data_IF_639236943283
#
_entry.id   IF_639236943283
#
_cell.length_a   1.000
_cell.length_b   1.000
_cell.length_c   1.000
_cell.angle_alpha   90.00
_cell.angle_beta   90.00
_cell.angle_gamma   90.00
#
_symmetry.space_group_name_H-M   'P 1'
#
loop_
_entity.id
_entity.type
_entity.pdbx_description
1 polymer ?
#
# COMPACT_ATOMS: atom_id res chain seq x y z
N UNK A 1 -7.80 0.99 7.54
CA UNK A 1 -8.47 -0.64 7.69
C UNK A 1 -9.74 -0.66 7.36
N UNK A 2 -10.67 0.48 6.77
CA UNK A 2 -12.40 0.86 6.32
C UNK A 2 -12.55 -0.37 5.16
N UNK A 3 -10.71 0.20 4.45
CA UNK A 3 -11.11 -0.47 2.88
C UNK A 3 -10.64 -1.99 2.74
N UNK A 4 -9.29 -2.42 3.49
CA UNK A 4 -9.60 -3.67 3.93
C UNK A 4 -10.57 -4.80 4.44
N UNK A 5 -11.44 -3.70 5.48
CA UNK A 5 -12.36 -4.41 6.03
C UNK A 5 -14.03 -4.81 4.96
N UNK A 6 -13.72 -3.96 4.20
CA UNK A 6 -14.83 -3.99 2.83
C UNK A 6 -14.61 -4.74 1.81
N UNK A 7 -13.03 -4.73 1.42
CA UNK A 7 -12.69 -5.66 0.58
C UNK A 7 -12.44 -6.82 1.03
N UNK A 8 -12.61 -7.51 2.22
CA UNK A 8 -12.71 -8.70 2.68
C UNK A 8 -14.59 -8.99 2.93
N UNK A 9 -14.69 -8.40 3.40
CA UNK A 9 -16.49 -8.09 3.49
C UNK A 9 -16.56 -9.08 1.54
N UNK A 10 -16.84 -7.54 0.62
CA UNK A 10 -16.61 -8.46 -0.66
C UNK A 10 -16.22 -9.56 -1.13
N UNK A 11 -14.69 -9.93 -1.07
CA UNK A 11 -14.63 -10.95 -1.47
C UNK A 11 -14.83 -12.28 -0.75
N UNK A 12 -15.50 -12.12 0.56
CA UNK A 12 -16.72 -12.71 1.44
C UNK A 12 -17.89 -13.42 0.64
N UNK A 13 -18.82 -12.06 0.27
CA UNK A 13 -19.54 -12.37 -0.54
C UNK A 13 -19.36 -13.14 -1.26
N UNK A 14 -18.97 -12.72 -2.80
CA UNK A 14 -18.22 -13.00 -3.97
C UNK A 14 -18.03 -14.80 -3.67
N UNK A 15 -16.86 -15.41 -2.73
CA UNK A 15 -17.12 -16.28 -2.34
C UNK A 15 -18.77 -17.10 -2.01
N UNK A 16 -19.18 -16.92 -1.24
CA UNK A 16 -20.63 -17.08 -0.89
C UNK A 16 -21.13 -17.04 -1.94
N UNK A 17 -21.81 -16.52 -3.12
CA UNK A 17 -21.79 -16.45 -4.61
C UNK A 17 -21.06 -17.68 -5.12
N UNK A 18 -20.10 -17.58 -5.20
CA UNK A 18 -19.71 -18.29 -6.18
C UNK A 18 -20.11 -20.31 -5.91
N UNK A 19 -19.74 -20.19 -4.22
CA UNK A 19 -19.89 -21.39 -3.46
C UNK A 19 -21.27 -21.88 -3.50
N UNK A 20 -22.51 -20.76 -3.89
CA UNK A 20 -23.55 -21.22 -3.87
C UNK A 20 -24.18 -22.09 -5.35
N UNK A 21 -23.29 -20.95 -6.37
CA UNK A 21 -23.64 -21.02 -7.82
C UNK A 21 -22.82 -22.90 -8.29
N UNK A 22 -21.89 -22.87 -7.67
CA UNK A 22 -21.15 -24.24 -7.73
C UNK A 22 -21.87 -25.70 -7.20
N UNK A 23 -22.50 -25.06 -5.64
CA UNK A 23 -23.15 -26.58 -5.38
C UNK A 23 -24.92 -26.48 -6.70
N UNK A 24 -25.05 -25.49 -6.15
CA UNK A 24 -26.49 -25.68 -7.40
C UNK A 24 -26.21 -26.60 -8.42
N UNK A 25 -24.99 -25.82 -9.58
CA UNK A 25 -24.86 -26.22 -10.43
C UNK A 25 -24.23 -28.06 -10.41
N UNK A 26 -23.34 -28.66 -9.50
CA UNK A 26 -23.17 -30.02 -8.92
C UNK A 26 -24.52 -30.64 -8.55
N UNK A 27 -25.59 -30.05 -8.24
CA UNK A 27 -26.65 -31.15 -7.86
C UNK A 27 -27.36 -31.08 -8.96
N UNK A 28 -27.59 -30.26 -9.70
CA UNK A 28 -28.37 -29.89 -10.82
C UNK A 28 -28.04 -31.24 -11.93
N UNK A 29 -26.67 -30.95 -12.10
CA UNK A 29 -25.76 -31.55 -13.32
C UNK A 29 -24.58 -32.40 -12.75
N UNK A 30 -24.88 -33.48 -12.15
CA UNK A 30 -23.20 -34.10 -11.77
C UNK A 30 -22.48 -34.73 -13.05
N UNK A 31 -21.98 -33.87 -13.64
CA UNK A 31 -21.06 -33.45 -14.81
C UNK A 31 -19.76 -33.83 -14.69
N UNK A 32 -19.09 -34.16 -14.57
CA UNK A 32 -17.72 -34.35 -14.71
C UNK A 32 -16.70 -33.16 -15.00
N UNK A 33 -17.37 -32.99 -16.31
CA UNK A 33 -16.81 -31.31 -16.91
C UNK A 33 -16.83 -30.46 -15.79
N UNK A 34 -18.11 -30.06 -14.96
CA UNK A 34 -18.19 -28.76 -13.77
C UNK A 34 -17.60 -29.18 -12.36
N UNK A 35 -16.91 -30.59 -12.22
CA UNK A 35 -15.84 -30.86 -11.18
C UNK A 35 -14.98 -30.59 -11.64
N UNK A 36 -14.35 -30.82 -12.70
CA UNK A 36 -13.02 -30.43 -13.22
C UNK A 36 -12.76 -28.88 -13.58
N UNK A 37 -13.83 -28.03 -13.70
CA UNK A 37 -13.80 -26.09 -13.60
C UNK A 37 -13.68 -26.10 -12.06
N UNK A 38 -14.54 -26.66 -11.20
CA UNK A 38 -14.68 -26.39 -10.02
C UNK A 38 -13.38 -26.45 -9.57
N UNK A 39 -12.61 -27.74 -9.93
CA UNK A 39 -11.46 -27.80 -9.53
C UNK A 39 -10.40 -26.82 -9.69
N UNK A 40 -10.04 -26.59 -11.15
CA UNK A 40 -9.59 -25.23 -11.57
C UNK A 40 -9.99 -23.40 -11.22
N UNK A 41 -11.22 -23.02 -10.79
CA UNK A 41 -11.45 -22.16 -10.22
C UNK A 41 -11.26 -22.06 -8.82
N UNK A 42 -10.93 -23.07 -8.24
CA UNK A 42 -10.24 -23.19 -6.66
C UNK A 42 -8.81 -23.14 -6.62
N UNK A 43 -7.48 -23.63 -7.71
CA UNK A 43 -7.01 -23.21 -7.46
C UNK A 43 -6.41 -21.56 -7.96
N UNK A 44 -7.19 -20.90 -9.12
CA UNK A 44 -6.92 -19.89 -9.13
C UNK A 44 -7.86 -18.44 -8.01
N UNK A 45 -8.73 -19.48 -7.84
CA UNK A 45 -9.27 -18.50 -6.63
C UNK A 45 -8.43 -18.79 -5.47
N UNK A 46 -7.43 -19.49 -4.64
CA UNK A 46 -6.32 -19.46 -3.95
C UNK A 46 -5.16 -18.76 -4.37
N UNK A 47 -5.05 -18.75 -5.54
CA UNK A 47 -3.64 -17.61 -6.12
C UNK A 47 -4.14 -16.44 -5.57
N UNK A 48 -5.59 -16.29 -6.23
CA UNK A 48 -5.82 -14.62 -6.31
C UNK A 48 -5.66 -14.32 -4.56
N UNK A 49 -6.37 -15.30 -3.25
CA UNK A 49 -6.51 -14.39 -2.15
C UNK A 49 -4.92 -14.76 -1.80
N UNK A 50 -4.00 -15.98 -2.25
CA UNK A 50 -2.56 -15.25 -1.77
C UNK A 50 -1.98 -13.79 -2.22
N UNK A 51 -2.07 -13.58 -3.57
CA UNK A 51 -1.49 -12.42 -3.83
C UNK A 51 -2.45 -10.75 -3.20
N UNK A 52 -4.05 -11.03 -3.06
CA UNK A 52 -4.73 -10.24 -2.65
C UNK A 52 -4.38 -9.87 -1.17
N UNK A 53 -4.16 -11.06 -0.46
CA UNK A 53 -3.35 -10.70 1.12
C UNK A 53 -2.03 -9.93 0.90
N UNK A 54 -1.28 -10.36 -0.28
CA UNK A 54 0.28 -9.43 -0.38
C UNK A 54 0.37 -8.14 -0.63
N UNK A 55 -0.76 -7.77 -1.40
CA UNK A 55 -1.30 -6.48 -2.01
C UNK A 55 -1.99 -5.46 -0.93
N UNK A 56 -2.45 -5.97 0.42
CA UNK A 56 -3.55 -5.24 1.17
C UNK A 56 -2.64 -4.98 1.91
N UNK A 57 -1.05 -5.78 2.10
CA UNK A 57 -0.02 -5.74 3.26
C UNK A 57 1.31 -4.76 2.91
N UNK A 58 1.21 -4.28 1.66
CA UNK A 58 1.86 -3.03 1.54
C UNK A 58 1.97 -2.31 2.32
N UNK A 59 3.11 -1.49 2.32
CA UNK A 59 2.94 -0.38 3.36
C UNK A 59 2.16 1.27 2.80
N UNK A 60 1.88 1.22 1.37
CA UNK A 60 1.39 1.98 0.65
C UNK A 60 -0.78 2.03 1.29
N UNK A 61 -1.14 0.35 1.61
CA UNK A 61 -2.23 0.52 2.22
C UNK A 61 -2.30 0.64 3.77
N UNK A 62 -1.28 0.08 4.18
CA UNK A 62 -1.37 0.16 5.39
C UNK A 62 -0.57 1.03 6.46
N UNK A 63 -1.31 2.18 7.16
CA UNK A 63 -1.19 3.75 7.57
C UNK A 63 -0.06 2.97 9.21
N UNK A 64 -0.23 2.04 9.56
CA UNK A 64 -0.17 1.79 11.05
C UNK A 64 -0.52 2.76 12.05
N UNK A 65 -1.36 3.62 11.91
CA UNK A 65 -2.52 4.39 12.91
C UNK A 65 -3.77 4.42 12.64
N UNK A 66 -4.40 4.84 13.48
CA UNK A 66 -5.32 4.86 13.55
C UNK A 66 -6.00 6.07 13.58
N UNK A 67 -7.26 6.63 13.70
CA UNK A 67 -7.75 7.91 13.14
C UNK A 67 -7.70 8.33 14.34
N UNK A 68 -8.25 7.83 15.56
CA UNK A 68 -8.35 7.72 16.96
C UNK A 68 -7.08 8.15 17.73
N UNK A 69 -5.70 8.17 17.07
CA UNK A 69 -4.94 8.07 18.20
C UNK A 69 -3.68 9.70 18.25
N UNK A 70 -3.97 10.05 19.18
CA UNK A 70 -3.74 11.16 19.92
C UNK A 70 -2.31 11.83 19.88
N UNK A 71 -1.37 10.92 19.56
CA UNK A 71 0.05 11.64 19.52
C UNK A 71 0.32 10.79 17.79
N UNK A 72 0.30 10.43 16.70
CA UNK A 72 0.76 9.77 15.44
C UNK A 72 2.03 10.25 15.21
N UNK A 73 1.76 12.23 15.43
CA UNK A 73 3.56 12.20 14.81
C UNK A 73 4.48 11.96 15.91
N UNK A 74 4.74 11.71 17.00
CA UNK A 74 5.75 11.52 18.17
C UNK A 74 6.29 10.32 17.71
N UNK A 75 5.93 8.92 17.03
CA UNK A 75 5.74 7.84 17.22
C UNK A 75 6.71 7.37 16.34
N UNK A 76 6.67 8.23 14.80
CA UNK A 76 7.56 7.86 13.76
C UNK A 76 8.91 8.81 13.52
N UNK A 77 10.31 8.58 13.52
CA UNK A 77 11.10 9.50 13.61
C UNK A 77 11.44 9.68 11.69
N UNK A 78 11.15 8.53 11.21
CA UNK A 78 11.89 9.51 9.64
C UNK A 78 11.00 10.79 9.12
N UNK A 79 11.61 11.67 8.68
CA UNK A 79 10.88 12.27 8.04
C UNK A 79 11.18 12.43 6.42
N UNK A 80 10.43 12.80 5.35
CA UNK A 80 10.59 12.88 4.21
C UNK A 80 9.53 13.90 4.48
N UNK A 81 10.13 14.67 2.38
CA UNK A 81 9.54 15.82 1.58
C UNK A 81 9.18 15.09 0.51
N UNK A 82 8.05 15.79 0.37
CA UNK A 82 7.10 15.22 -0.53
C UNK A 82 7.02 16.75 -2.00
N UNK A 83 7.36 16.43 -2.96
CA UNK A 83 7.67 17.52 -3.70
C UNK A 83 6.80 17.00 -4.91
N UNK A 84 5.60 17.94 -5.70
CA UNK A 84 4.63 18.59 -6.88
C UNK A 84 5.37 17.82 -8.19
N UNK A 85 6.97 18.54 -7.69
CA UNK A 85 7.51 18.62 -9.42
C UNK A 85 8.72 18.10 -9.22
N UNK A 86 9.51 17.66 -10.56
CA UNK A 86 10.65 17.05 -10.57
C UNK A 86 11.78 18.04 -9.91
N UNK A 87 11.65 19.38 -9.89
CA UNK A 87 12.40 20.43 -9.42
C UNK A 87 12.49 20.63 -7.92
N UNK A 88 11.77 19.60 -7.10
CA UNK A 88 12.37 19.54 -5.75
C UNK A 88 11.87 21.25 -4.83
N UNK A 89 11.13 22.18 -5.51
CA UNK A 89 11.41 23.58 -5.24
C UNK A 89 10.23 23.59 -4.18
N UNK A 90 9.06 23.34 -4.19
CA UNK A 90 7.86 23.16 -3.62
C UNK A 90 7.49 21.79 -2.98
N UNK A 91 8.09 21.44 -1.85
CA UNK A 91 7.96 20.33 -1.03
C UNK A 91 7.35 20.63 0.35
N UNK A 92 6.38 19.36 0.51
CA UNK A 92 5.76 19.56 1.84
C UNK A 92 6.42 18.16 3.03
N UNK A 93 6.72 18.66 3.87
CA UNK A 93 7.47 17.74 5.10
C UNK A 93 5.95 17.06 5.63
N UNK A 94 6.36 15.50 5.60
CA UNK A 94 5.81 14.38 5.64
C UNK A 94 6.67 13.66 6.63
N UNK A 95 5.62 12.80 7.38
CA UNK A 95 6.19 11.60 8.34
C UNK A 95 6.29 10.59 7.49
N UNK A 96 7.34 9.34 7.54
CA UNK A 96 7.26 8.01 7.62
C UNK A 96 6.34 7.37 8.25
N UNK A 97 5.08 6.74 8.40
CA UNK A 97 4.63 5.62 9.35
C UNK A 97 5.05 4.40 8.90
N UNK A 98 5.09 4.19 7.77
CA UNK A 98 5.57 2.50 7.47
C UNK A 98 5.95 3.20 6.00
N UNK A 99 6.98 1.91 5.63
CA UNK A 99 7.93 1.49 4.44
C UNK A 99 8.33 0.38 4.32
N UNK A 100 7.94 0.06 2.84
CA UNK A 100 8.58 -1.27 2.20
C UNK A 100 9.87 -1.39 1.14
N UNK A 101 9.96 -1.99 0.62
CA UNK A 101 11.18 -2.09 -0.59
C UNK A 101 10.17 -0.85 -2.01
N UNK A 102 9.34 -1.10 -2.10
CA UNK A 102 8.61 -1.00 -3.41
C UNK A 102 7.48 0.24 -3.21
N UNK A 103 7.05 0.86 -1.56
CA UNK A 103 6.23 1.52 -1.01
C UNK A 103 6.09 2.08 0.21
N UNK A 104 5.61 3.10 0.36
CA UNK A 104 5.84 3.47 2.09
C UNK A 104 4.29 4.60 2.08
N UNK A 105 4.20 4.63 3.22
CA UNK A 105 3.06 5.58 4.14
C UNK A 105 3.55 6.85 4.25
N UNK A 106 2.69 7.96 3.90
CA UNK A 106 3.58 9.04 4.44
C UNK A 106 2.06 10.01 5.97
N UNK A 107 2.34 10.55 5.98
CA UNK A 107 1.59 11.43 7.18
C UNK A 107 1.95 12.93 7.00
N UNK A 108 0.67 13.71 6.26
CA UNK A 108 0.86 14.71 5.98
C UNK A 108 0.40 15.85 7.41
N UNK A 109 1.04 16.85 7.57
CA UNK A 109 0.67 17.70 8.68
C UNK A 109 -0.62 18.28 8.72
N UNK A 110 -1.82 18.76 9.00
CA UNK A 110 -2.65 19.22 9.74
C UNK A 110 -3.52 20.54 8.54
N UNK A 111 -2.38 21.03 8.64
CA UNK A 111 -2.18 22.51 7.98
C UNK A 111 -1.94 22.26 6.32
N UNK A 112 -1.37 21.70 5.89
CA UNK A 112 -1.48 20.92 4.29
C UNK A 112 -2.57 21.08 3.39
N UNK A 113 -2.71 22.09 3.36
CA UNK A 113 -4.00 21.58 2.13
C UNK A 113 -3.59 21.28 1.07
N UNK A 114 -3.19 20.47 0.44
CA UNK A 114 -2.55 19.70 -0.65
C UNK A 114 -3.64 19.11 -1.54
N UNK A 115 -4.39 19.69 -2.70
CA UNK A 115 -4.98 18.61 -3.69
C UNK A 115 -4.22 17.72 -4.21
N UNK A 116 -4.14 16.25 -3.41
CA UNK A 116 -3.73 15.17 -3.83
C UNK A 116 -4.43 14.56 -4.96
N UNK A 117 -3.58 14.70 -6.71
CA UNK A 117 -4.00 13.86 -7.62
C UNK A 117 -3.64 12.39 -8.10
N UNK A 118 -4.64 11.76 -8.26
CA UNK A 118 -3.92 10.27 -8.63
C UNK A 118 -2.89 10.18 -9.67
N UNK A 119 -3.38 10.88 -10.60
CA UNK A 119 -2.71 11.24 -11.50
C UNK A 119 -1.23 11.39 -12.14
N UNK A 120 -0.94 12.06 -11.04
CA UNK A 120 0.33 12.81 -10.98
C UNK A 120 1.63 12.43 -10.56
N UNK A 121 2.70 12.30 -10.90
CA UNK A 121 3.40 11.83 -10.00
C UNK A 121 4.23 12.84 -9.23
N UNK A 122 4.80 12.10 -8.05
CA UNK A 122 4.83 12.88 -6.96
C UNK A 122 6.77 12.68 -6.42
N UNK A 123 7.83 13.40 -6.44
CA UNK A 123 9.23 13.60 -5.93
C UNK A 123 9.29 13.36 -4.12
N UNK A 124 9.37 11.45 -3.85
CA UNK A 124 9.76 12.03 -2.10
C UNK A 124 11.11 12.06 -1.97
N UNK A 125 11.75 12.65 -1.33
CA UNK A 125 12.75 12.63 -0.67
C UNK A 125 12.56 12.22 0.89
N UNK A 126 13.96 11.70 1.34
CA UNK A 126 13.95 11.35 2.81
C UNK A 126 15.55 11.97 2.88
N UNK A 127 15.57 12.23 4.30
CA UNK A 127 17.00 12.18 4.62
C UNK A 127 17.69 11.50 5.80
N UNK A 128 18.75 10.51 5.98
CA UNK A 128 18.61 9.56 6.86
C UNK A 128 20.40 9.87 6.81
N UNK A 129 20.71 10.52 8.07
CA UNK A 129 22.19 9.86 8.24
C UNK A 129 23.08 10.95 7.57
N UNK A 130 22.47 11.86 6.90
CA UNK A 130 23.02 12.61 6.05
C UNK A 130 23.36 12.24 4.83
N UNK A 131 22.38 10.99 3.94
CA UNK A 131 22.46 10.03 2.94
C UNK A 131 20.83 10.73 2.01
N UNK A 132 20.76 11.27 1.47
CA UNK A 132 19.65 11.95 0.79
C UNK A 132 18.78 10.88 -0.70
N UNK A 133 17.66 10.46 -0.27
CA UNK A 133 17.05 9.17 -0.73
C UNK A 133 15.97 9.60 -1.28
N UNK A 134 15.72 9.49 -2.96
CA UNK A 134 15.22 10.48 -3.56
C UNK A 134 14.17 9.50 -4.94
N UNK A 135 12.92 9.26 -4.93
CA UNK A 135 12.72 8.44 -5.80
C UNK A 135 10.97 9.31 -6.48
N UNK A 136 10.81 8.81 -7.43
CA UNK A 136 9.54 8.99 -8.04
C UNK A 136 8.66 8.22 -7.67
N UNK A 137 7.20 8.28 -6.83
CA UNK A 137 5.86 7.63 -6.57
C UNK A 137 4.78 8.06 -7.24
N UNK A 138 3.88 7.11 -6.73
CA UNK A 138 2.69 7.60 -7.60
C UNK A 138 1.60 7.48 -6.46
N UNK A 139 0.93 8.33 -6.22
CA UNK A 139 -0.33 7.93 -5.26
C UNK A 139 -1.49 6.81 -5.16
N UNK A 140 -1.19 6.02 -4.63
CA UNK A 140 -2.72 4.89 -4.47
C UNK A 140 -3.78 4.62 -3.31
N UNK A 141 -3.02 5.61 -1.95
CA UNK A 141 -4.32 5.11 -1.09
C UNK A 141 -4.14 6.67 -0.35
N UNK A 142 -5.52 6.74 0.12
CA UNK A 142 -5.51 8.04 1.25
C UNK A 142 -5.73 7.23 2.44
N UNK A 143 -5.62 8.12 3.47
CA UNK A 143 -6.42 7.58 4.84
C UNK A 143 -6.14 8.62 6.02
N UNK A 144 -7.29 9.26 6.06
CA UNK A 144 -7.53 10.29 6.99
C UNK A 144 -6.32 11.82 6.93
N UNK A 145 -5.70 11.69 7.52
CA UNK A 145 -4.08 12.68 7.23
C UNK A 145 -2.90 12.32 6.42
N UNK A 146 -3.06 10.53 6.34
CA UNK A 146 -2.01 9.75 5.13
C UNK A 146 -1.91 9.93 3.97
N UNK A 147 -1.27 9.84 3.53
CA UNK A 147 -0.91 9.23 1.83
C UNK A 147 -0.33 7.90 1.81
N UNK A 148 -0.71 6.66 0.89
CA UNK A 148 0.20 5.67 0.57
C UNK A 148 0.36 6.06 -0.67
N UNK A 149 2.23 6.03 -0.59
CA UNK A 149 2.48 6.16 -2.10
C UNK A 149 3.60 4.47 -2.68
N UNK A 150 3.29 4.64 -3.98
CA UNK A 150 3.93 3.38 -4.64
C UNK A 150 5.22 3.64 -5.57
N UNK A 151 5.90 3.36 -5.37
CA UNK A 151 7.61 4.05 -5.92
C UNK A 151 7.37 3.75 -7.63
N UNK A 152 8.17 4.48 -8.45
CA UNK A 152 8.56 4.24 -9.70
C UNK A 152 9.86 4.22 -9.97
N UNK A 153 10.34 3.23 -11.18
CA UNK A 153 11.90 3.63 -11.20
C UNK A 153 12.19 5.67 -11.66
N UNK A 154 13.12 5.32 -10.60
CA UNK A 154 13.56 6.81 -10.69
C UNK A 154 15.23 6.62 -11.08
N UNK A 155 16.01 6.42 -12.62
CA UNK A 155 17.09 6.34 -13.07
C UNK A 155 18.27 6.98 -12.83
N UNK A 156 17.59 8.21 -11.98
CA UNK A 156 18.81 9.07 -11.63
C UNK A 156 18.57 9.00 -10.19
N UNK A 157 18.07 7.80 -8.94
CA UNK A 157 18.28 7.85 -7.95
C UNK A 157 20.28 7.44 -7.66
N UNK A 158 20.95 8.61 -6.81
CA UNK A 158 22.05 8.04 -6.62
C UNK A 158 22.39 7.06 -5.51
N UNK A 159 20.90 6.71 -4.71
CA UNK A 159 20.81 6.05 -3.89
C UNK A 159 19.76 5.09 -4.02
N UNK A 160 19.32 4.13 -3.48
CA UNK A 160 18.06 3.59 -3.64
C UNK A 160 17.17 3.20 -2.59
N UNK A 161 15.88 4.18 -2.72
CA UNK A 161 15.10 3.60 -1.50
C UNK A 161 15.44 2.14 -0.83
N UNK A 162 15.26 0.98 -1.43
CA UNK A 162 15.32 -0.24 -0.78
C UNK A 162 16.51 -0.26 -0.16
N UNK A 163 17.77 0.27 0.09
CA UNK A 163 18.88 0.67 0.83
C UNK A 163 18.54 1.14 2.57
N UNK A 164 17.48 2.54 1.71
CA UNK A 164 16.62 3.26 3.16
C UNK A 164 15.84 1.99 4.22
N UNK A 165 15.22 1.18 3.25
CA UNK A 165 14.57 0.33 3.90
C UNK A 165 15.37 -0.99 5.12
N UNK A 166 16.24 -1.28 4.42
CA UNK A 166 17.15 -2.36 4.80
C UNK A 166 17.65 -1.77 6.02
N UNK A 167 18.22 -0.34 5.67
CA UNK A 167 18.40 0.27 7.29
C UNK A 167 17.52 0.89 8.09
N UNK A 168 16.47 0.99 8.23
CA UNK A 168 15.65 0.92 8.72
C UNK A 168 14.95 -0.10 9.34
N UNK A 169 15.15 -1.36 8.97
CA UNK A 169 14.61 -2.90 9.05
C UNK A 169 16.01 -3.54 10.32
N UNK A 170 16.75 -2.88 10.18
CA UNK A 170 18.11 -3.05 10.75
C UNK A 170 18.06 -2.89 12.21
N UNK A 171 18.10 -1.84 12.42
CA UNK A 171 17.42 -0.78 13.25
C UNK A 171 16.58 -0.95 14.09
N UNK A 172 15.14 -1.77 13.62
CA UNK A 172 14.08 -2.03 14.23
C UNK A 172 13.59 -0.97 14.29
N UNK A 173 13.54 0.43 13.41
CA UNK A 173 12.77 1.47 13.13
C UNK A 173 11.27 1.14 12.82
N UNK A 174 11.07 0.70 11.89
CA UNK A 174 10.80 0.12 10.83
C UNK A 174 10.15 -1.59 11.26
N UNK A 175 8.88 -2.37 12.46
CA UNK A 175 8.41 -3.38 12.30
C UNK A 175 7.13 -3.34 13.14
#
# INVERSE_FOLDING_TARGET
MKIKKYSEIMLLICLIIIVGKNFFLLSDSFNKLTLVLNFIYLVFAFYFFITWELEVGLASFNPRFSTHDLEKESRFKLRARICLNEEGSDGIEAIITNIDEGSCFLLLPKEANFELNSSKKYLIESVYEGVHFKHNARLVSSYGQGIGLVFEDYPDARVSWSELYKVCLERGIVG
#
